data_IF_913688334525
#
_entry.id   IF_913688334525
#
_cell.length_a   1.000
_cell.length_b   1.000
_cell.length_c   1.000
_cell.angle_alpha   90.00
_cell.angle_beta   90.00
_cell.angle_gamma   90.00
#
_symmetry.space_group_name_H-M   'P 1'
#
loop_
_entity.id
_entity.type
_entity.pdbx_description
1 polymer ?
#
# COMPACT_ATOMS: atom_id res chain seq x y z
N UNK A 1 2.48 23.13 8.34
CA UNK A 1 3.61 22.25 8.99
C UNK A 1 3.61 21.10 8.41
N UNK A 2 4.55 20.44 8.51
CA UNK A 2 4.53 18.85 7.96
C UNK A 2 4.52 17.98 9.40
N UNK A 3 4.42 17.06 9.40
CA UNK A 3 4.12 16.23 10.44
C UNK A 3 5.39 15.72 11.45
N UNK A 4 5.55 15.47 12.25
CA UNK A 4 6.86 15.52 12.77
C UNK A 4 7.65 13.90 12.68
N UNK A 5 8.80 14.19 12.12
CA UNK A 5 9.34 12.57 11.74
C UNK A 5 9.47 11.46 13.18
N UNK A 6 9.19 10.35 12.99
CA UNK A 6 9.51 9.70 14.10
C UNK A 6 11.16 9.48 14.24
N UNK A 7 11.48 9.36 15.77
CA UNK A 7 12.71 9.27 16.47
C UNK A 7 13.76 8.51 15.31
N UNK A 8 13.18 7.31 15.06
CA UNK A 8 13.99 6.64 14.28
C UNK A 8 14.26 6.89 12.64
N UNK A 9 13.86 7.57 12.27
CA UNK A 9 13.50 8.48 10.76
C UNK A 9 14.27 9.43 10.19
N UNK A 10 15.91 8.20 9.43
CA UNK A 10 17.02 9.36 8.92
C UNK A 10 16.95 10.45 8.48
N UNK A 11 17.37 10.93 9.25
CA UNK A 11 17.89 12.64 8.11
C UNK A 11 18.51 12.63 7.28
N UNK A 12 17.77 13.15 6.14
CA UNK A 12 17.85 13.52 4.63
C UNK A 12 17.99 14.17 3.69
N UNK A 13 18.69 14.56 3.10
CA UNK A 13 18.37 15.69 1.96
C UNK A 13 17.69 15.59 0.46
N UNK A 14 18.20 14.19 0.50
CA UNK A 14 17.14 13.33 -0.92
C UNK A 14 17.14 11.98 -0.45
N UNK A 15 16.10 11.59 -1.76
CA UNK A 15 15.27 9.96 -1.21
C UNK A 15 16.74 9.19 -1.72
N UNK A 16 18.12 9.72 -1.79
CA UNK A 16 19.13 8.86 -1.99
C UNK A 16 19.87 8.13 -1.02
N UNK A 17 19.26 9.58 0.20
CA UNK A 17 19.68 8.82 1.69
C UNK A 17 18.62 8.18 2.47
N UNK A 18 17.83 7.26 1.66
CA UNK A 18 17.14 6.14 2.25
C UNK A 18 17.98 5.05 2.60
N UNK A 19 17.36 4.63 3.63
CA UNK A 19 18.47 3.23 4.15
C UNK A 19 17.56 2.08 4.05
N UNK A 20 18.59 0.85 3.10
CA UNK A 20 17.86 -0.36 3.54
C UNK A 20 18.30 -0.96 4.85
N UNK A 21 17.39 -1.17 5.45
CA UNK A 21 17.18 -1.87 6.49
C UNK A 21 17.30 -3.23 6.60
N UNK A 22 16.83 -4.09 5.55
CA UNK A 22 17.42 -5.47 5.11
C UNK A 22 16.94 -5.87 3.89
N UNK A 23 17.41 -7.11 3.35
CA UNK A 23 17.41 -7.80 2.22
C UNK A 23 16.73 -9.01 2.76
N UNK A 24 15.86 -9.45 1.80
CA UNK A 24 15.10 -11.10 2.16
C UNK A 24 15.05 -11.98 0.80
N UNK A 25 15.34 -13.05 0.40
CA UNK A 25 15.52 -14.14 -0.33
C UNK A 25 16.45 -13.43 -1.38
N UNK A 26 17.20 -14.49 -2.45
CA UNK A 26 18.19 -14.61 -3.58
C UNK A 26 17.23 -14.37 -4.90
N UNK A 27 18.20 -13.30 -5.29
CA UNK A 27 17.56 -12.96 -6.89
C UNK A 27 17.79 -14.44 -7.38
N UNK A 28 16.63 -14.51 -8.10
CA UNK A 28 16.92 -15.91 -9.54
C UNK A 28 17.90 -15.75 -10.06
N UNK A 29 18.42 -17.09 -10.08
CA UNK A 29 19.72 -17.46 -11.40
C UNK A 29 19.18 -17.72 -12.22
N UNK A 30 19.36 -17.01 -13.14
CA UNK A 30 19.18 -17.88 -14.32
C UNK A 30 19.86 -18.45 -15.53
N UNK A 31 20.02 -19.17 -16.35
CA UNK A 31 21.31 -19.70 -17.57
C UNK A 31 21.05 -19.11 -18.63
N UNK A 32 19.90 -17.99 -18.86
CA UNK A 32 19.55 -17.52 -19.81
C UNK A 32 19.72 -15.95 -19.62
N UNK A 33 19.59 -15.20 -20.65
CA UNK A 33 19.40 -13.58 -20.25
C UNK A 33 18.41 -13.68 -19.88
N UNK A 34 17.12 -13.00 -19.02
CA UNK A 34 15.87 -12.77 -18.17
C UNK A 34 15.31 -11.49 -18.96
N UNK A 35 13.94 -12.16 -19.67
CA UNK A 35 13.37 -10.50 -20.36
C UNK A 35 12.85 -9.61 -19.64
N UNK A 36 12.55 -8.89 -19.61
CA UNK A 36 11.88 -7.61 -18.96
C UNK A 36 10.24 -8.10 -18.95
N UNK A 37 9.16 -7.83 -18.00
CA UNK A 37 7.84 -8.33 -18.18
C UNK A 37 7.63 -7.64 -19.78
N UNK A 38 7.43 -6.56 -19.89
CA UNK A 38 7.24 -6.06 -21.31
C UNK A 38 7.19 -6.64 -22.26
N UNK A 39 8.26 -7.84 -22.67
CA UNK A 39 9.21 -8.29 -23.48
C UNK A 39 7.75 -9.40 -23.23
N UNK A 40 7.95 -10.18 -22.07
CA UNK A 40 6.95 -11.43 -22.02
C UNK A 40 5.74 -11.10 -22.26
N UNK A 41 5.00 -9.57 -22.05
CA UNK A 41 3.44 -9.42 -22.26
C UNK A 41 3.71 -9.26 -23.58
N UNK A 42 4.60 -8.43 -24.40
CA UNK A 42 4.09 -8.57 -25.88
C UNK A 42 4.06 -9.94 -26.72
N UNK A 43 4.80 -11.16 -26.36
CA UNK A 43 5.10 -12.33 -26.39
C UNK A 43 3.46 -13.07 -26.29
N UNK A 44 3.36 -12.58 -24.81
CA UNK A 44 1.77 -13.61 -24.51
C UNK A 44 0.67 -12.84 -25.14
N UNK A 45 0.66 -11.45 -25.58
CA UNK A 45 -0.59 -10.32 -25.94
C UNK A 45 -0.88 -10.20 -25.05
N UNK A 46 -0.66 -10.45 -23.37
CA UNK A 46 -1.56 -9.84 -22.09
C UNK A 46 -1.60 -8.41 -22.33
N UNK A 47 -0.90 -6.93 -22.55
CA UNK A 47 -1.08 -6.11 -22.85
C UNK A 47 -0.88 -5.18 -24.22
N UNK A 48 -2.06 -4.54 -24.24
CA UNK A 48 -2.45 -3.55 -25.65
C UNK A 48 -2.35 -2.12 -25.28
N UNK A 49 -1.46 -1.58 -25.65
CA UNK A 49 -1.03 -0.18 -25.08
C UNK A 49 -1.48 0.70 -26.71
N UNK A 50 -1.25 -0.27 -27.60
CA UNK A 50 -1.87 0.46 -29.22
C UNK A 50 -3.23 1.11 -29.03
N UNK A 51 -3.96 0.06 -28.61
CA UNK A 51 -5.40 0.10 -28.80
C UNK A 51 -5.70 1.16 -27.52
N UNK A 52 -5.35 1.31 -26.39
CA UNK A 52 -5.63 1.83 -25.21
C UNK A 52 -5.13 3.32 -26.03
N UNK A 53 -4.04 3.50 -26.30
CA UNK A 53 -3.35 4.99 -26.95
C UNK A 53 -4.49 5.44 -27.62
N UNK A 54 -5.49 4.68 -28.39
CA UNK A 54 -6.21 5.33 -29.58
C UNK A 54 -7.77 5.69 -28.68
N UNK A 55 -7.71 4.70 -27.77
CA UNK A 55 -9.50 5.47 -26.65
C UNK A 55 -9.00 5.80 -25.42
N UNK A 56 -8.05 6.24 -24.89
CA UNK A 56 -7.24 7.22 -23.74
C UNK A 56 -6.61 7.45 -23.70
N UNK A 57 -5.54 7.84 -24.62
CA UNK A 57 -4.06 8.10 -24.73
C UNK A 57 -2.98 7.65 -24.43
N UNK A 58 -1.76 7.94 -24.43
CA UNK A 58 -0.70 7.22 -23.33
C UNK A 58 -0.95 7.35 -22.12
N UNK A 59 -0.06 5.98 -22.24
CA UNK A 59 0.16 5.41 -20.36
C UNK A 59 -0.94 4.39 -19.85
N UNK A 60 -1.34 4.34 -20.81
CA UNK A 60 -2.86 3.34 -20.40
C UNK A 60 -2.82 1.79 -21.33
N UNK A 61 -3.45 0.92 -20.85
CA UNK A 61 -2.98 -0.27 -20.95
C UNK A 61 -4.41 -1.15 -21.28
N UNK A 62 -5.01 -2.08 -22.06
CA UNK A 62 -6.02 -3.46 -22.11
C UNK A 62 -4.85 -4.29 -21.12
N UNK A 63 -5.15 -4.72 -20.34
CA UNK A 63 -4.71 -5.77 -19.69
C UNK A 63 -5.28 -7.03 -20.03
N UNK A 64 -5.21 -8.22 -20.41
CA UNK A 64 -5.55 -9.36 -21.12
C UNK A 64 -4.62 -10.61 -20.74
N UNK A 65 -5.91 -11.79 -21.33
CA UNK A 65 -5.51 -13.60 -21.11
C UNK A 65 -5.08 -13.31 -19.43
N UNK A 66 -3.95 -14.69 -19.59
CA UNK A 66 -3.96 -15.04 -18.35
C UNK A 66 -3.24 -13.92 -17.40
N UNK A 67 -3.09 -12.88 -17.73
CA UNK A 67 -2.75 -11.26 -16.51
C UNK A 67 -3.63 -11.35 -15.84
N UNK A 68 -5.17 -10.99 -16.32
CA UNK A 68 -6.00 -10.44 -15.88
C UNK A 68 -6.54 -11.77 -14.88
N UNK A 69 -6.21 -12.91 -14.86
CA UNK A 69 -6.91 -14.15 -14.48
C UNK A 69 -5.70 -14.05 -12.83
N UNK A 70 -4.03 -13.65 -12.87
CA UNK A 70 -2.96 -13.68 -12.00
C UNK A 70 -3.76 -12.34 -11.20
N UNK A 71 -3.76 -11.31 -11.52
CA UNK A 71 -4.40 -10.55 -11.17
C UNK A 71 -5.50 -10.53 -10.18
N UNK A 72 -6.46 -11.01 -10.51
CA UNK A 72 -7.53 -11.82 -9.74
C UNK A 72 -7.35 -12.80 -8.90
N UNK A 73 -6.19 -13.32 -9.17
CA UNK A 73 -5.58 -14.48 -8.06
C UNK A 73 -5.27 -13.97 -6.99
N UNK A 74 -4.82 -12.71 -7.02
CA UNK A 74 -3.79 -12.25 -6.42
C UNK A 74 -4.68 -11.33 -5.39
N UNK A 75 -5.40 -10.51 -6.02
CA UNK A 75 -7.14 -9.84 -5.29
C UNK A 75 -7.60 -10.83 -4.21
N UNK A 76 -8.03 -12.36 -4.92
CA UNK A 76 -8.48 -13.34 -3.72
C UNK A 76 -8.04 -13.67 -2.47
N UNK A 77 -6.24 -14.07 -2.65
CA UNK A 77 -5.32 -14.77 -2.63
C UNK A 77 -5.41 -13.42 -1.11
N UNK A 78 -5.06 -12.43 -1.06
CA UNK A 78 -5.07 -11.21 0.04
C UNK A 78 -5.98 -11.04 0.56
N UNK A 79 -7.10 -10.81 0.43
CA UNK A 79 -8.38 -10.58 0.84
C UNK A 79 -8.64 -11.51 1.79
N UNK A 80 -8.64 -13.10 1.14
CA UNK A 80 -8.43 -14.38 1.98
C UNK A 80 -7.73 -14.56 3.08
N UNK A 81 -6.52 -13.97 3.25
CA UNK A 81 -5.25 -13.62 3.89
C UNK A 81 -5.63 -12.59 4.89
N UNK A 82 -6.31 -11.45 4.73
CA UNK A 82 -6.24 -10.46 5.71
C UNK A 82 -7.65 -10.18 6.22
N UNK A 83 -8.41 -10.77 5.97
CA UNK A 83 -9.79 -11.37 6.52
C UNK A 83 -9.53 -12.23 7.76
N UNK A 84 -8.83 -13.10 7.61
CA UNK A 84 -8.51 -14.02 8.23
C UNK A 84 -7.86 -14.09 9.71
N UNK A 85 -8.50 -13.98 10.48
CA UNK A 85 -7.83 -13.23 11.83
C UNK A 85 -6.67 -14.37 12.55
N UNK A 86 -6.57 -15.80 12.51
CA UNK A 86 -5.68 -17.03 12.18
C UNK A 86 -4.33 -16.14 11.74
N UNK A 87 -4.53 -15.76 10.71
CA UNK A 87 -3.11 -15.44 10.15
C UNK A 87 -2.89 -13.96 10.39
N UNK A 88 -3.32 -12.92 11.00
CA UNK A 88 -3.13 -11.61 11.29
C UNK A 88 -2.56 -12.18 13.22
N UNK A 89 -3.00 -13.04 13.51
CA UNK A 89 -2.40 -13.52 14.98
C UNK A 89 -1.29 -14.02 15.08
N UNK A 90 -0.93 -15.01 13.92
CA UNK A 90 0.42 -15.39 13.26
C UNK A 90 1.43 -14.36 13.35
N UNK A 91 1.16 -12.95 11.99
CA UNK A 91 2.15 -12.27 12.29
C UNK A 91 2.28 -11.50 13.39
N UNK A 92 1.35 -11.02 14.28
CA UNK A 92 1.56 -10.23 15.68
C UNK A 92 2.33 -11.22 16.31
N UNK A 93 2.40 -12.11 16.54
CA UNK A 93 3.19 -13.56 17.19
C UNK A 93 4.63 -13.43 16.75
N UNK A 94 4.42 -14.01 15.49
CA UNK A 94 6.12 -13.52 14.98
C UNK A 94 7.05 -12.71 15.39
N UNK A 95 6.17 -11.22 14.98
CA UNK A 95 6.87 -9.89 15.32
C UNK A 95 6.69 -9.36 16.78
N UNK A 96 6.19 -10.07 17.70
CA UNK A 96 6.25 -9.58 19.31
C UNK A 96 5.75 -8.31 19.44
N UNK A 97 4.44 -8.37 18.75
CA UNK A 97 3.87 -6.53 18.49
C UNK A 97 2.66 -7.38 19.42
N UNK A 98 2.24 -6.09 20.04
CA UNK A 98 1.22 -5.84 21.26
C UNK A 98 -0.33 -5.31 20.78
N UNK A 99 -0.72 -6.12 19.53
CA UNK A 99 -2.03 -5.68 19.14
C UNK A 99 -2.69 -6.69 19.07
N UNK A 100 -4.42 -6.25 18.96
CA UNK A 100 -5.22 -7.00 18.84
C UNK A 100 -5.22 -7.39 17.24
N UNK A 101 -5.74 -8.90 17.12
CA UNK A 101 -5.98 -9.35 16.27
C UNK A 101 -7.14 -9.51 15.61
N UNK A 102 -8.05 -8.04 15.55
CA UNK A 102 -9.19 -8.19 14.91
C UNK A 102 -8.55 -8.62 12.96
N UNK A 103 -9.07 -8.63 12.58
CA UNK A 103 -8.76 -9.05 10.98
C UNK A 103 -9.34 -8.21 10.03
N UNK A 104 -8.69 -7.50 9.33
CA UNK A 104 -8.84 -6.68 8.09
C UNK A 104 -10.56 -6.44 7.36
N UNK A 105 -11.29 -5.52 7.36
CA UNK A 105 -12.81 -6.07 6.97
C UNK A 105 -12.64 -5.39 5.55
N UNK A 106 -12.68 -6.68 4.15
CA UNK A 106 -13.02 -6.07 2.86
C UNK A 106 -13.91 -5.31 2.60
N UNK A 107 -12.96 -4.43 1.78
CA UNK A 107 -14.04 -2.81 1.05
C UNK A 107 -14.33 -2.45 -0.30
N UNK A 108 -14.85 -1.92 -0.97
CA UNK A 108 -15.07 -1.92 -2.10
C UNK A 108 -15.40 -0.19 -2.04
N UNK A 109 -14.42 0.97 -2.09
CA UNK A 109 -14.45 2.60 -1.65
C UNK A 109 -15.06 3.42 -3.13
N UNK A 110 -15.75 3.93 -3.06
CA UNK A 110 -15.48 5.17 -4.08
C UNK A 110 -14.44 5.09 -4.77
N UNK A 111 -13.97 5.72 -6.12
CA UNK A 111 -13.11 6.11 -6.48
C UNK A 111 -12.74 7.96 -6.85
N UNK A 112 -13.70 8.44 -6.24
CA UNK A 112 -13.96 9.56 -5.78
C UNK A 112 -14.12 10.57 -4.41
N UNK A 113 -13.63 11.68 -4.54
CA UNK A 113 -13.83 12.41 -3.27
C UNK A 113 -14.02 13.62 -3.29
N UNK A 114 -14.67 14.22 -2.28
CA UNK A 114 -14.98 15.78 -1.95
C UNK A 114 -13.44 16.70 -2.18
N UNK A 115 -13.31 17.40 -2.36
CA UNK A 115 -11.72 18.79 -2.20
C UNK A 115 -11.83 18.91 -1.04
N UNK A 116 -12.71 19.25 -0.21
CA UNK A 116 -12.51 19.52 0.97
C UNK A 116 -11.89 18.17 2.15
N UNK A 117 -11.94 16.80 1.95
CA UNK A 117 -11.59 15.87 2.27
C UNK A 117 -9.77 15.87 1.42
N UNK A 118 -10.02 15.84 0.34
CA UNK A 118 -8.82 15.37 -0.06
C UNK A 118 -7.56 16.43 0.58
N UNK A 119 -7.78 18.02 0.81
CA UNK A 119 -7.45 18.63 1.22
C UNK A 119 -7.02 18.71 2.67
N UNK A 120 -8.21 18.43 3.18
CA UNK A 120 -8.22 17.60 4.84
C UNK A 120 -7.07 16.58 4.93
N UNK A 121 -7.22 15.38 3.91
CA UNK A 121 -5.97 14.26 3.94
C UNK A 121 -4.51 14.70 3.74
N UNK A 122 -4.34 16.07 3.49
CA UNK A 122 -2.82 16.54 2.97
C UNK A 122 -2.48 15.84 1.46
N UNK A 123 -3.20 14.96 0.58
CA UNK A 123 -2.60 14.53 -0.62
C UNK A 123 -3.29 15.32 -1.49
N UNK A 124 -4.10 16.11 -2.09
CA UNK A 124 -4.55 16.73 -2.63
C UNK A 124 -3.08 17.73 -3.71
N UNK A 125 -2.59 17.77 -2.95
CA UNK A 125 -1.36 18.29 -3.71
C UNK A 125 0.15 17.49 -4.08
N UNK A 126 0.57 17.68 -5.43
CA UNK A 126 0.29 18.73 -6.30
C UNK A 126 -0.82 18.14 -6.97
N UNK A 127 -1.71 19.45 -7.26
CA UNK A 127 -2.91 19.37 -8.17
C UNK A 127 -2.77 19.06 -9.25
N UNK A 128 -1.77 19.48 -10.47
CA UNK A 128 -2.22 19.07 -11.83
C UNK A 128 -1.29 17.91 -11.89
N UNK A 129 -0.96 16.78 -10.94
CA UNK A 129 -0.71 15.40 -10.68
C UNK A 129 -2.30 14.58 -10.71
N UNK A 130 -3.53 15.31 -10.11
CA UNK A 130 -4.81 14.70 -10.12
C UNK A 130 -5.56 14.90 -10.86
N UNK A 131 -6.24 14.16 -11.36
CA UNK A 131 -7.46 14.14 -11.79
C UNK A 131 -8.97 15.27 -11.22
N UNK A 132 -9.11 16.12 -11.80
CA UNK A 132 -10.41 16.66 -11.30
C UNK A 132 -11.67 16.52 -12.35
N UNK A 133 -12.54 16.45 -12.13
CA UNK A 133 -14.27 15.76 -12.61
C UNK A 133 -14.49 17.40 -12.96
N UNK A 134 -14.83 17.92 -14.14
CA UNK A 134 -15.12 19.39 -14.51
C UNK A 134 -16.56 19.64 -14.30
N UNK A 135 -17.05 20.70 -13.41
CA UNK A 135 -18.10 21.30 -13.50
C UNK A 135 -18.28 20.62 -11.68
N UNK A 136 -17.55 19.74 -11.25
CA UNK A 136 -17.94 19.18 -9.83
C UNK A 136 -16.40 19.63 -8.75
N UNK A 137 -17.06 19.82 -7.52
CA UNK A 137 -15.82 19.29 -6.13
C UNK A 137 -15.78 17.95 -5.77
N UNK A 138 -15.39 17.53 -7.00
CA UNK A 138 -15.03 16.32 -6.81
C UNK A 138 -13.25 15.54 -7.91
N UNK A 139 -13.06 14.70 -7.21
CA UNK A 139 -11.18 14.08 -7.89
C UNK A 139 -11.39 12.53 -7.98
N UNK A 140 -10.88 12.25 -8.78
CA UNK A 140 -10.51 10.68 -8.61
C UNK A 140 -9.53 11.01 -8.06
N UNK A 141 -9.56 9.71 -6.82
CA UNK A 141 -8.82 9.34 -5.92
C UNK A 141 -7.19 8.73 -6.71
N UNK A 142 -5.92 9.32 -6.13
CA UNK A 142 -4.59 8.93 -6.34
C UNK A 142 -4.28 7.79 -5.73
N UNK A 143 -4.97 6.82 -4.58
CA UNK A 143 -5.01 5.64 -4.01
C UNK A 143 -6.25 5.92 -2.94
N UNK A 144 -6.41 4.40 -2.75
CA UNK A 144 -7.86 4.04 -1.80
C UNK A 144 -7.77 4.50 -0.35
N UNK A 145 -6.12 5.12 0.34
CA UNK A 145 -5.85 5.81 1.60
C UNK A 145 -6.92 6.90 1.16
N UNK A 146 -6.83 7.66 0.58
CA UNK A 146 -7.62 9.20 0.30
C UNK A 146 -9.32 8.71 0.59
N UNK A 147 -10.07 7.93 -0.06
CA UNK A 147 -11.10 7.78 0.72
C UNK A 147 -11.04 6.83 1.89
N UNK A 148 -10.52 5.73 1.99
CA UNK A 148 -10.29 4.64 3.37
C UNK A 148 -10.47 5.93 4.68
N UNK A 149 -9.00 6.58 4.35
CA UNK A 149 -8.64 7.73 5.80
C UNK A 149 -9.51 8.52 5.75
N UNK A 150 -10.26 9.02 5.19
CA UNK A 150 -11.73 10.19 5.25
C UNK A 150 -12.53 9.78 5.20
N UNK A 151 -13.10 8.48 5.41
CA UNK A 151 -14.45 7.64 5.56
C UNK A 151 -15.23 8.10 7.02
N UNK A 152 -13.90 8.18 8.12
CA UNK A 152 -15.10 8.46 9.39
C UNK A 152 -14.63 9.84 9.86
N UNK A 153 -14.59 10.74 8.71
CA UNK A 153 -14.35 12.11 9.14
C UNK A 153 -15.76 12.58 10.22
N UNK A 154 -14.94 13.58 11.10
CA UNK A 154 -16.12 14.05 12.39
C UNK A 154 -16.91 13.39 12.58
N UNK A 155 -16.08 11.37 12.85
CA UNK A 155 -16.69 10.49 13.45
C UNK A 155 -16.03 10.53 15.07
N UNK A 156 -16.60 9.85 16.13
CA UNK A 156 -16.09 9.57 17.42
C UNK A 156 -16.15 8.59 17.64
N UNK A 157 -15.37 7.31 17.84
CA UNK A 157 -15.30 6.21 18.30
C UNK A 157 -15.34 5.66 19.95
N UNK A 158 -15.51 4.52 20.24
CA UNK A 158 -15.61 4.31 21.26
C UNK A 158 -14.46 3.54 21.26
N UNK A 159 -13.05 3.38 22.45
CA UNK A 159 -12.47 2.81 22.48
C UNK A 159 -11.89 1.56 21.74
N UNK A 160 -13.26 0.78 22.49
CA UNK A 160 -13.32 -0.84 22.32
C UNK A 160 -13.71 -0.93 20.68
N UNK A 161 -14.16 -0.32 19.84
CA UNK A 161 -14.12 -0.44 18.79
C UNK A 161 -12.99 -0.35 17.57
N UNK A 162 -11.80 -0.10 18.38
CA UNK A 162 -10.29 0.66 17.86
C UNK A 162 -9.67 -1.03 18.00
N UNK A 163 -8.23 -1.64 16.89
CA UNK A 163 -8.66 -0.79 15.92
C UNK A 163 -9.80 -1.23 14.42
N UNK A 164 -9.53 -0.43 14.05
CA UNK A 164 -10.70 -0.57 12.73
C UNK A 164 -9.26 -0.74 11.78
N UNK A 165 -9.64 -1.86 10.93
CA UNK A 165 -8.82 -2.28 9.60
C UNK A 165 -8.99 -2.34 8.44
N UNK A 166 -9.11 -2.10 7.36
CA UNK A 166 -9.90 -2.15 5.90
C UNK A 166 -8.68 -2.48 5.26
N UNK A 167 -9.01 -3.61 4.66
CA UNK A 167 -8.21 -4.29 2.79
C UNK A 167 -9.27 -3.47 1.79
N UNK A 168 -8.92 -2.39 0.65
CA UNK A 168 -9.77 -1.76 0.38
C UNK A 168 -9.19 -2.68 -1.48
N UNK A 169 -9.96 -2.49 -2.30
CA UNK A 169 -9.82 -2.56 -3.73
C UNK A 169 -9.93 -1.43 -4.61
N UNK A 170 -9.05 -1.13 -4.96
CA UNK A 170 -9.17 0.13 -5.81
C UNK A 170 -8.62 0.84 -7.33
N UNK A 171 -9.24 1.02 -7.81
CA UNK A 171 -8.15 1.55 -9.26
C UNK A 171 -7.52 3.25 -8.81
N UNK A 172 -6.26 3.49 -9.07
CA UNK A 172 -6.25 4.59 -8.90
C UNK A 172 -5.58 5.54 -10.30
N UNK A 173 -5.65 6.62 -10.02
CA UNK A 173 -5.56 7.64 -10.99
C UNK A 173 -4.63 8.49 -10.53
N UNK A 174 -3.74 8.71 -11.42
CA UNK A 174 -2.26 9.89 -11.06
C UNK A 174 -1.98 10.14 -13.27
N UNK A 175 -1.58 11.36 -12.69
CA UNK A 175 -1.49 11.81 -14.08
C UNK A 175 0.36 11.91 -14.80
N UNK A 176 0.77 11.53 -13.28
CA UNK A 176 2.33 10.91 -13.65
C UNK A 176 3.33 12.00 -14.45
N UNK A 177 2.74 13.27 -14.28
CA UNK A 177 3.33 14.41 -14.74
C UNK A 177 4.73 14.46 -14.04
N UNK A 178 5.57 14.29 -15.37
CA UNK A 178 7.03 15.10 -15.32
C UNK A 178 7.83 13.69 -14.94
N UNK A 179 7.35 12.39 -15.02
CA UNK A 179 8.07 11.47 -15.20
C UNK A 179 8.28 11.16 -17.06
N UNK A 180 9.65 10.65 -17.00
CA UNK A 180 10.31 10.11 -18.44
C UNK A 180 11.04 8.71 -18.20
N UNK A 181 11.18 8.26 -19.42
CA UNK A 181 12.21 6.88 -19.53
C UNK A 181 11.94 5.71 -19.32
N UNK A 182 12.15 4.76 -18.78
CA UNK A 182 12.29 2.82 -18.79
C UNK A 182 10.80 2.67 -17.91
N UNK A 183 10.31 3.30 -17.60
CA UNK A 183 9.35 3.05 -16.50
C UNK A 183 8.23 3.31 -17.32
N UNK A 184 8.49 3.97 -18.22
CA UNK A 184 7.06 4.05 -19.46
C UNK A 184 6.62 2.93 -19.64
N UNK A 185 8.20 1.62 -20.37
CA UNK A 185 7.57 0.42 -21.07
C UNK A 185 6.94 -0.63 -19.79
N UNK A 186 6.01 -1.28 -20.58
CA UNK A 186 5.46 -2.69 -20.02
C UNK A 186 3.76 -1.66 -18.92
N UNK A 187 3.58 -2.11 -17.75
CA UNK A 187 3.03 -1.59 -16.86
C UNK A 187 3.14 -0.95 -15.52
N UNK A 188 4.26 -1.09 -15.57
CA UNK A 188 5.22 -0.06 -14.32
C UNK A 188 4.98 1.36 -13.74
N UNK A 189 4.66 1.81 -14.47
CA UNK A 189 4.40 3.38 -14.56
C UNK A 189 3.02 3.66 -15.32
N UNK A 190 1.53 3.68 -14.97
CA UNK A 190 0.40 4.00 -15.68
C UNK A 190 -0.57 5.10 -15.11
N UNK A 191 -1.35 5.86 -16.15
CA UNK A 191 -2.56 6.65 -15.39
C UNK A 191 -3.28 6.16 -14.41
N UNK A 192 -3.72 5.26 -14.62
CA UNK A 192 -4.78 4.08 -14.20
C UNK A 192 -4.13 2.30 -13.85
N UNK A 193 -4.01 2.42 -12.31
CA UNK A 193 -3.51 1.26 -12.17
C UNK A 193 -4.38 0.68 -10.46
N UNK A 194 -4.24 -0.39 -10.56
CA UNK A 194 -4.75 -1.23 -9.25
C UNK A 194 -4.41 -1.32 -8.58
N UNK A 195 -4.83 -1.51 -6.73
CA UNK A 195 -3.95 -1.83 -5.62
C UNK A 195 -5.04 -2.01 -4.66
N UNK A 196 -5.00 -3.19 -3.89
CA UNK A 196 -4.91 -3.46 -2.22
C UNK A 196 -4.40 -2.22 -1.87
N UNK A 197 -5.51 -1.89 -1.13
CA UNK A 197 -5.07 -0.77 0.20
C UNK A 197 -5.06 -1.33 1.99
N UNK A 198 -4.27 -0.90 2.42
CA UNK A 198 -4.55 -1.40 4.03
C UNK A 198 -4.68 0.38 4.39
N UNK A 199 -5.88 0.39 5.40
CA UNK A 199 -5.84 1.08 6.36
C UNK A 199 -6.04 1.01 7.62
N UNK A 200 -5.39 1.60 8.55
CA UNK A 200 -5.37 1.55 9.80
C UNK A 200 -5.72 2.57 11.00
N UNK A 201 -7.24 2.83 11.86
CA UNK A 201 -7.58 3.37 12.45
C UNK A 201 -7.32 3.06 13.80
N UNK A 202 -6.35 4.07 14.78
CA UNK A 202 -6.37 3.28 15.69
C UNK A 202 -6.24 4.32 17.19
N UNK A 203 -6.01 3.82 18.16
CA UNK A 203 -5.65 5.06 19.58
C UNK A 203 -4.07 5.23 19.23
N UNK A 204 -4.11 6.56 19.84
CA UNK A 204 -2.18 6.89 19.71
C UNK A 204 -1.31 6.02 20.92
N UNK A 205 -1.95 5.10 21.73
CA UNK A 205 -0.87 4.30 22.05
C UNK A 205 -0.43 3.10 21.55
N UNK A 206 -1.03 2.97 20.05
CA UNK A 206 -1.09 1.45 19.37
C UNK A 206 -0.53 1.97 18.00
N UNK A 207 -0.51 3.28 17.30
CA UNK A 207 -0.57 3.88 16.19
C UNK A 207 0.74 3.38 15.65
N UNK A 208 2.04 3.33 16.30
CA UNK A 208 3.47 3.08 15.60
C UNK A 208 3.34 1.61 15.88
N UNK A 209 2.66 0.99 16.65
CA UNK A 209 2.90 -0.96 16.48
C UNK A 209 2.09 -1.31 15.29
N UNK A 210 1.19 -0.71 15.36
CA UNK A 210 0.02 -1.04 13.43
C UNK A 210 0.69 -0.95 12.87
N UNK A 211 1.44 0.52 12.39
CA UNK A 211 2.75 0.75 11.12
C UNK A 211 3.53 -0.43 10.91
N UNK A 212 4.20 -1.28 12.32
CA UNK A 212 4.92 -2.14 11.87
C UNK A 212 4.01 -3.46 11.81
N UNK A 213 2.94 -3.44 12.04
CA UNK A 213 1.99 -4.97 11.80
C UNK A 213 1.93 -4.65 10.00
N UNK A 214 1.79 -3.49 9.22
CA UNK A 214 1.13 -3.84 8.09
C UNK A 214 2.55 -4.22 7.41
N UNK A 215 3.73 -3.12 7.95
CA UNK A 215 4.99 -3.46 7.00
C UNK A 215 5.17 -5.22 7.11
N UNK A 216 5.53 -6.17 8.62
CA UNK A 216 5.00 -7.37 8.61
C UNK A 216 4.22 -7.75 7.52
N UNK A 217 2.80 -7.37 7.56
CA UNK A 217 1.52 -7.95 6.68
C UNK A 217 2.45 -8.43 4.90
N UNK A 218 3.20 -7.27 4.64
CA UNK A 218 3.61 -6.73 3.19
C UNK A 218 4.80 -8.02 2.79
N UNK A 219 5.56 -7.59 3.92
CA UNK A 219 6.93 -8.73 4.12
C UNK A 219 6.24 -10.37 4.01
N UNK A 220 5.15 -10.55 4.85
CA UNK A 220 4.60 -12.08 4.92
C UNK A 220 4.49 -12.20 3.22
N UNK A 221 3.88 -11.56 2.90
CA UNK A 221 2.91 -11.97 1.67
C UNK A 221 3.69 -11.91 0.66
N UNK A 222 5.01 -10.68 -0.21
CA UNK A 222 6.23 -11.07 -0.59
C UNK A 222 6.83 -12.49 -0.66
N UNK A 223 6.71 -12.63 0.89
CA UNK A 223 7.83 -14.47 0.90
C UNK A 223 6.76 -15.30 0.65
N UNK A 224 5.30 -15.28 1.01
CA UNK A 224 4.22 -16.15 0.44
C UNK A 224 4.63 -16.35 -1.51
N UNK A 225 4.69 -14.94 -1.98
CA UNK A 225 5.17 -14.87 -3.20
C UNK A 225 6.23 -15.38 -3.99
N UNK A 226 6.86 -15.92 -3.11
CA UNK A 226 8.51 -16.10 -3.18
C UNK A 226 9.30 -15.03 -4.17
N UNK A 227 9.09 -13.97 -3.85
CA UNK A 227 9.66 -12.52 -4.22
C UNK A 227 10.85 -12.29 -3.82
N UNK A 228 12.40 -12.14 -4.09
CA UNK A 228 13.24 -11.21 -3.21
C UNK A 228 12.81 -9.69 -3.17
N UNK A 229 13.00 -9.43 -2.19
CA UNK A 229 12.83 -8.25 -1.39
C UNK A 229 13.50 -7.19 -0.51
N UNK A 230 13.93 -5.83 -1.11
CA UNK A 230 14.45 -5.14 0.52
C UNK A 230 13.50 -4.29 1.21
N UNK A 231 13.98 -3.89 2.21
CA UNK A 231 12.57 -2.71 3.24
C UNK A 231 13.79 -1.73 3.12
N UNK A 232 12.81 -0.66 2.31
CA UNK A 232 14.17 0.66 2.60
C UNK A 232 12.88 1.65 3.49
N UNK A 233 13.54 2.16 4.33
CA UNK A 233 13.86 3.12 5.83
C UNK A 233 13.76 4.62 4.87
N UNK A 234 12.59 5.50 4.87
CA UNK A 234 12.61 6.13 4.27
C UNK A 234 13.07 7.37 4.91
N UNK A 235 14.09 8.40 4.35
CA UNK A 235 14.79 9.77 5.51
C UNK A 235 13.55 10.80 5.39
N UNK A 236 13.82 12.13 6.42
CA UNK A 236 13.12 12.98 6.41
C UNK A 236 12.77 13.93 4.99
N UNK A 237 13.23 13.56 4.10
CA UNK A 237 13.19 14.04 2.87
C UNK A 237 12.02 13.82 2.06
N UNK A 238 11.83 12.18 2.34
CA UNK A 238 11.14 11.66 1.53
C UNK A 238 9.95 11.26 2.25
N UNK A 239 9.68 11.17 3.64
CA UNK A 239 8.95 10.60 4.24
C UNK A 239 7.55 10.93 3.87
N UNK A 240 7.23 12.64 2.89
CA UNK A 240 6.21 13.31 2.43
C UNK A 240 5.56 14.09 4.40
N UNK A 241 4.96 14.70 3.23
CA UNK A 241 4.39 15.97 4.52
C UNK A 241 3.46 15.16 5.86
N UNK A 242 2.46 14.35 5.45
CA UNK A 242 1.92 14.37 6.63
C UNK A 242 2.08 12.94 7.51
N UNK A 243 2.89 12.36 7.19
CA UNK A 243 3.55 11.02 7.25
C UNK A 243 4.87 11.55 8.66
N UNK A 244 4.75 10.79 9.50
CA UNK A 244 5.73 10.63 11.14
C UNK A 244 6.83 9.47 10.49
N UNK A 245 6.69 8.40 9.79
CA UNK A 245 7.37 7.71 9.57
C UNK A 245 7.14 7.16 8.14
N UNK A 246 7.57 6.62 7.17
CA UNK A 246 7.94 5.75 5.99
C UNK A 246 8.43 4.78 5.91
N UNK A 247 8.01 3.43 4.98
CA UNK A 247 9.01 2.60 4.62
C UNK A 247 8.12 1.78 3.54
N UNK A 248 9.33 1.74 2.05
CA UNK A 248 9.22 1.14 1.62
C UNK A 248 9.42 -0.16 1.37
N UNK A 249 8.89 -1.05 0.44
CA UNK A 249 9.51 -2.46 0.08
C UNK A 249 10.06 -2.40 -1.62
N UNK A 250 11.12 -2.82 -1.56
CA UNK A 250 11.08 -3.21 -3.56
C UNK A 250 11.58 -4.37 -3.72
N UNK A 251 10.93 -4.88 -4.75
CA UNK A 251 11.25 -6.42 -5.35
C UNK A 251 12.39 -6.10 -6.44
N UNK A 252 12.88 -7.43 -6.34
CA UNK A 252 14.32 -7.87 -6.93
C UNK A 252 13.77 -7.84 -8.72
N UNK A 253 13.88 -6.86 -9.80
CA UNK A 253 13.98 -7.52 -10.82
C UNK A 253 15.16 -7.38 -12.11
N UNK A 254 14.86 -9.47 -12.43
CA UNK A 254 16.08 -9.46 -12.81
C UNK A 254 16.40 -8.67 -14.79
N UNK A 255 15.57 -8.53 -14.85
CA UNK A 255 15.60 -7.68 -16.41
C UNK A 255 16.63 -6.46 -16.27
N UNK A 256 16.16 -5.56 -14.75
CA UNK A 256 17.15 -4.42 -14.50
C UNK A 256 18.43 -4.74 -13.65
N UNK A 257 18.16 -5.83 -13.07
CA UNK A 257 19.09 -5.92 -12.32
C UNK A 257 19.14 -5.23 -10.62
N UNK A 258 18.68 -4.98 -10.25
CA UNK A 258 17.92 -3.73 -9.62
C UNK A 258 17.06 -4.37 -8.66
N UNK A 259 16.81 -3.41 -7.40
CA UNK A 259 15.34 -3.42 -6.66
C UNK A 259 14.57 -2.23 -6.84
N UNK A 260 13.16 -2.34 -7.20
CA UNK A 260 12.35 -1.58 -7.74
C UNK A 260 11.07 -1.27 -6.37
N UNK A 261 10.89 -0.18 -5.61
CA UNK A 261 9.72 -0.13 -5.17
C UNK A 261 8.66 -0.42 -5.50
N UNK A 262 7.84 -1.43 -4.79
CA UNK A 262 6.41 -2.15 -5.25
C UNK A 262 5.61 -1.19 -4.04
N UNK A 263 5.92 -1.54 -2.63
CA UNK A 263 4.84 -1.06 -1.30
C UNK A 263 6.02 0.17 -0.80
N UNK A 264 4.59 1.04 -0.19
CA UNK A 264 4.63 1.52 0.88
C UNK A 264 4.30 1.50 2.01
N UNK A 265 4.36 2.14 3.37
CA UNK A 265 3.68 1.97 4.21
C UNK A 265 4.02 2.66 5.31
N UNK A 266 2.77 3.82 5.41
CA UNK A 266 3.06 5.40 6.33
C UNK A 266 2.38 5.06 7.37
N UNK A 267 2.77 6.03 8.61
CA UNK A 267 2.40 6.15 9.70
C UNK A 267 2.13 7.72 9.82
N UNK A 268 0.66 8.23 10.26
CA UNK A 268 0.63 9.48 10.02
C UNK A 268 0.45 10.08 11.44
N UNK A 269 0.68 9.63 12.43
CA UNK A 269 -0.04 9.69 13.90
C UNK A 269 -1.28 10.53 13.72
N UNK A 270 -1.70 11.46 14.66
CA UNK A 270 -2.54 12.41 14.83
C UNK A 270 -2.97 13.13 13.65
N UNK A 271 -2.22 13.23 12.24
CA UNK A 271 -1.66 14.26 11.57
C UNK A 271 -3.46 14.28 10.56
N UNK A 272 -3.61 13.35 10.24
CA UNK A 272 -4.60 13.45 9.24
C UNK A 272 -6.43 13.15 9.97
N UNK A 273 -6.29 12.82 11.29
CA UNK A 273 -7.43 12.95 12.57
C UNK A 273 -8.01 14.48 12.42
N UNK A 274 -6.63 14.87 13.12
CA UNK A 274 -6.83 16.54 13.30
C UNK A 274 -7.69 17.33 12.86
N UNK A 275 -7.21 17.31 11.09
CA UNK A 275 -8.02 17.59 9.97
C UNK A 275 -9.49 16.93 9.64
N UNK A 276 -9.01 16.10 9.66
CA UNK A 276 -10.67 15.27 9.39
C UNK A 276 -11.86 15.22 10.73
N UNK A 277 -11.26 15.66 12.23
CA UNK A 277 -11.80 15.74 13.43
C UNK A 277 -12.36 14.58 13.51
N UNK A 278 -11.47 13.14 13.64
CA UNK A 278 -11.53 11.46 13.85
C UNK A 278 -11.55 11.58 15.31
N UNK A 279 -11.84 11.12 15.85
CA UNK A 279 -11.41 11.27 17.68
C UNK A 279 -11.76 9.35 18.01
N UNK A 280 -11.56 9.62 19.22
CA UNK A 280 -11.90 7.82 20.22
C UNK A 280 -12.21 8.56 21.61
N UNK A 281 -13.38 8.28 21.94
CA UNK A 281 -13.33 8.42 23.88
C UNK A 281 -12.34 7.20 24.72
N UNK A 282 -11.72 7.56 24.76
CA UNK A 282 -11.05 7.35 26.37
C UNK A 282 -11.25 7.47 27.16
N UNK A 283 -11.40 6.09 28.03
CA UNK A 283 -11.47 6.59 29.52
C UNK A 283 -9.94 6.63 30.53
N UNK A 284 -9.99 7.64 30.97
CA UNK A 284 -8.45 8.31 31.47
C UNK A 284 -9.01 7.56 33.31
N UNK A 285 -8.07 6.64 33.44
CA UNK A 285 -8.47 5.93 35.07
C UNK A 285 -7.98 6.98 36.31
N UNK A 286 -8.56 6.92 37.01
CA UNK A 286 -8.53 7.94 38.48
C UNK A 286 -7.49 8.21 39.04
N UNK A 287 -6.72 9.45 38.67
CA UNK A 287 -5.48 10.06 39.28
C UNK A 287 -5.68 10.27 40.36
N UNK A 288 -4.33 9.96 41.35
CA UNK A 288 -4.31 10.58 42.57
C UNK A 288 -2.90 11.49 42.29
N UNK A 289 -3.61 13.08 42.67
CA UNK A 289 -2.30 14.26 42.63
C UNK A 289 -2.72 14.62 43.95
N UNK A 290 -1.84 15.10 44.51
CA UNK A 290 -1.64 15.94 45.85
C UNK A 290 -2.96 15.57 46.93
N UNK A 291 -3.02 14.22 46.71
CA UNK A 291 -3.53 13.66 47.68
C UNK A 291 -5.11 13.76 47.18
N UNK A 292 -6.31 14.38 46.24
CA UNK A 292 -7.33 14.22 45.65
C UNK A 292 -7.07 12.94 45.14
N UNK A 293 -8.60 12.19 45.05
CA UNK A 293 -8.48 11.39 43.98
C UNK A 293 -9.31 12.14 42.81
N UNK A 294 -9.19 12.65 41.43
CA UNK A 294 -9.65 12.94 40.56
C UNK A 294 -10.55 11.73 40.08
N UNK A 295 -11.72 12.17 40.04
CA UNK A 295 -12.43 10.92 39.20
C UNK A 295 -12.50 10.52 37.66
N UNK A 296 -12.89 9.25 37.53
CA UNK A 296 -12.70 8.85 36.29
C UNK A 296 -13.29 9.88 35.08
N UNK A 297 -12.38 10.67 34.34
CA UNK A 297 -12.97 11.50 33.18
C UNK A 297 -12.99 10.90 31.57
N UNK A 298 -14.00 10.60 30.81
CA UNK A 298 -13.83 10.42 29.26
C UNK A 298 -12.78 11.93 28.83
N UNK A 299 -12.23 11.25 27.75
CA UNK A 299 -11.43 12.19 27.64
C UNK A 299 -11.69 12.06 25.92
N UNK A 300 -11.87 12.98 24.96
CA UNK A 300 -11.63 12.72 23.19
C UNK A 300 -10.54 13.00 23.01
N UNK A 301 -9.52 11.86 22.18
CA UNK A 301 -8.31 12.17 22.06
C UNK A 301 -8.38 12.30 20.16
N UNK A 302 -7.41 12.54 19.54
CA UNK A 302 -7.61 12.35 17.95
C UNK A 302 -7.17 10.84 18.06
N UNK A 303 -7.45 10.00 17.18
CA UNK A 303 -7.07 8.74 15.98
C UNK A 303 -5.93 8.83 15.82
N UNK A 304 -5.40 7.63 15.69
CA UNK A 304 -4.20 7.63 14.59
C UNK A 304 -4.32 6.46 13.68
N UNK A 305 -3.99 7.13 12.32
CA UNK A 305 -4.18 6.32 11.25
C UNK A 305 -2.30 6.43 10.58
N UNK A 306 -2.65 4.83 9.79
CA UNK A 306 -1.61 3.77 9.12
C UNK A 306 -2.31 3.46 7.84
N UNK A 307 -1.54 3.92 6.79
CA UNK A 307 -1.95 3.19 5.73
C UNK A 307 -0.39 2.67 4.90
N UNK A 308 -0.78 1.90 4.03
CA UNK A 308 -0.03 0.92 3.21
C UNK A 308 -0.60 -0.08 2.06
N UNK A 309 0.34 -0.17 1.20
CA UNK A 309 -0.18 -0.81 0.22
C UNK A 309 0.08 -2.09 0.59
N UNK A 310 -1.35 -2.97 0.31
CA UNK A 310 -0.68 -4.90 0.72
C UNK A 310 -0.39 -5.16 -0.88
N UNK A 311 -0.93 -4.76 -1.70
CA UNK A 311 -0.64 -5.25 -3.30
C UNK A 311 -0.86 -4.21 -4.16
N UNK A 312 0.34 -3.75 -4.78
CA UNK A 312 -0.38 -2.94 -5.97
C UNK A 312 -0.32 -4.06 -7.36
N UNK A 313 -1.30 -4.20 -8.11
CA UNK A 313 -1.58 -5.24 -9.51
C UNK A 313 -0.69 -4.58 -10.36
N UNK A 314 -0.29 -3.58 -10.38
CA UNK A 314 1.34 -3.44 -11.28
C UNK A 314 2.13 -3.59 -11.25
N UNK A 315 2.85 -3.71 -10.04
CA UNK A 315 4.31 -3.89 -10.29
C UNK A 315 4.64 -5.06 -9.40
N UNK A 316 3.99 -6.10 -8.56
CA UNK A 316 4.08 -6.99 -8.10
C UNK A 316 3.92 -8.40 -9.08
N UNK A 317 2.68 -7.93 -10.15
CA UNK A 317 2.73 -9.40 -11.29
C UNK A 317 4.10 -9.20 -12.16
N UNK A 318 4.83 -7.63 -12.21
CA UNK A 318 5.66 -7.53 -13.05
C UNK A 318 6.99 -8.46 -11.99
N UNK A 319 6.95 -8.26 -11.09
CA UNK A 319 7.68 -9.32 -9.83
C UNK A 319 7.71 -10.63 -10.20
N UNK A 320 6.73 -11.04 -10.48
CA UNK A 320 6.10 -12.56 -10.33
C UNK A 320 7.01 -12.96 -12.16
N UNK A 321 6.04 -11.78 -12.84
CA UNK A 321 6.57 -12.50 -14.24
C UNK A 321 7.68 -12.47 -14.73
N UNK A 322 8.92 -11.41 -14.02
CA UNK A 322 10.58 -11.56 -14.22
C UNK A 322 11.20 -12.54 -13.14
N UNK A 323 10.87 -12.98 -11.81
CA UNK A 323 11.71 -13.75 -11.10
C UNK A 323 11.17 -15.10 -11.71
N UNK A 324 9.52 -15.90 -12.10
CA UNK A 324 9.27 -16.89 -12.31
C UNK A 324 9.48 -17.41 -13.74
N UNK A 325 9.79 -16.43 -14.90
CA UNK A 325 9.96 -17.17 -16.03
C UNK A 325 10.89 -18.32 -16.61
N UNK A 326 10.62 -18.35 -17.67
CA UNK A 326 11.48 -19.75 -18.06
C UNK A 326 11.80 -20.02 -19.57
N UNK A 327 12.47 -20.51 -19.63
CA UNK A 327 13.78 -20.78 -21.14
C UNK A 327 12.47 -20.94 -22.35
N UNK A 328 11.95 -20.94 -22.09
CA UNK A 328 10.55 -21.38 -22.77
C UNK A 328 9.47 -20.22 -22.88
N UNK A 329 10.12 -19.08 -22.25
CA UNK A 329 9.15 -17.81 -22.22
C UNK A 329 7.70 -18.34 -21.62
N UNK A 330 7.37 -18.92 -20.60
CA UNK A 330 6.02 -19.31 -19.95
C UNK A 330 6.48 -18.52 -18.53
N UNK A 331 5.29 -18.66 -17.75
CA UNK A 331 5.66 -17.83 -16.73
C UNK A 331 4.69 -18.73 -15.09
N UNK A 332 6.23 -19.31 -14.50
CA UNK A 332 5.21 -20.24 -13.23
C UNK A 332 4.47 -19.37 -12.39
N UNK A 333 3.40 -19.99 -11.89
CA UNK A 333 2.79 -19.86 -11.25
C UNK A 333 2.93 -19.83 -9.42
N UNK A 334 3.27 -18.66 -8.85
CA UNK A 334 3.72 -18.89 -7.62
C UNK A 334 2.58 -19.52 -6.77
N UNK A 335 3.21 -20.83 -5.84
CA UNK A 335 2.40 -21.88 -5.27
C UNK A 335 0.91 -21.59 -4.93
N UNK A 336 0.87 -20.50 -4.47
CA UNK A 336 0.09 -19.99 -3.31
C UNK A 336 -1.57 -19.92 -4.13
N UNK A 337 -1.07 -18.76 -5.23
CA UNK A 337 -1.65 -18.65 -6.18
C UNK A 337 -2.68 -19.21 -7.10
N UNK A 338 -1.71 -20.49 -7.10
CA UNK A 338 -2.41 -21.97 -7.96
C UNK A 338 -3.99 -22.52 -7.75
N UNK A 339 -4.29 -22.21 -6.78
CA UNK A 339 -5.48 -22.29 -6.43
C UNK A 339 -6.89 -21.46 -7.04
N UNK A 340 -6.26 -20.42 -6.78
CA UNK A 340 -7.15 -19.22 -7.49
C UNK A 340 -6.82 -18.68 -9.32
N UNK A 341 -6.08 -19.99 -9.72
CA UNK A 341 -5.47 -19.96 -11.27
C UNK A 341 -6.26 -21.12 -11.61
N UNK A 342 -6.95 -21.87 -11.12
CA UNK A 342 -7.66 -23.40 -11.05
C UNK A 342 -6.75 -24.38 -11.56
N UNK A 343 -5.73 -24.13 -10.51
CA UNK A 343 -4.91 -25.48 -10.78
C UNK A 343 -3.61 -24.73 -11.76
N UNK A 344 -3.59 -24.05 -12.01
CA UNK A 344 -2.64 -23.78 -13.28
C UNK A 344 -1.32 -23.59 -12.66
N UNK A 345 -0.37 -24.38 -13.31
CA UNK A 345 1.25 -24.67 -12.40
C UNK A 345 2.09 -22.90 -13.40
N UNK A 346 2.02 -23.04 -14.59
CA UNK A 346 2.25 -21.86 -15.70
C UNK A 346 1.67 -21.35 -16.25
N UNK A 347 1.55 -20.06 -16.86
CA UNK A 347 0.82 -19.47 -17.53
C UNK A 347 1.71 -18.38 -18.91
#
# INVERSE_FOLDING_TARGET
VPNMPAKDVPIGASEEENQVSKTIGEPAKFDFEPKSHAEIAVEKSWLDKERAAKVTGSRFAYIRGDLVKLQFAIIQFVMDKLSNQDFINEIINENNLKLSDKPFIPILPPFMLRTELYDAMDRLEPRDDRYKIEGEELWLQGSAEHVLGSMHAEEIFAEEDLPIRYIGYATSFRREAGTYGKDMEGMFRMHQFDKLEMESITTGGTGADEHLLLIAIQEKLMQMLDIPYQVLQKCTADIGKPNSRGIDIEAWLPSQKQYRETHTADYMTDYQARRLKTRVKIMNPAKISDGEVQAEATVNEFVHTNDATAIPLSRVPIAIIENNQTIEGNVRVPNVLQPYMGGKVEI
#
